data_IF_149848887120
#
_entry.id   IF_149848887120
#
_cell.length_a   1.000
_cell.length_b   1.000
_cell.length_c   1.000
_cell.angle_alpha   90.00
_cell.angle_beta   90.00
_cell.angle_gamma   90.00
#
_symmetry.space_group_name_H-M   'P 1'
#
loop_
_entity.id
_entity.type
_entity.pdbx_description
1 polymer ?
#
# COMPACT_ATOMS: atom_id res chain seq x y z
N UNK A 1 -23.61 23.77 -21.15
CA UNK A 1 -22.89 22.74 -19.85
C UNK A 1 -21.66 22.17 -20.88
N UNK A 2 -20.68 22.57 -20.54
CA UNK A 2 -19.48 22.26 -21.31
C UNK A 2 -18.63 21.35 -20.45
N UNK A 3 -18.39 19.79 -21.11
CA UNK A 3 -17.75 18.52 -20.27
C UNK A 3 -16.33 18.44 -20.49
N UNK A 4 -15.28 19.55 -20.01
CA UNK A 4 -13.99 19.16 -20.33
C UNK A 4 -13.14 18.23 -19.85
N UNK A 5 -12.79 17.53 -21.12
CA UNK A 5 -11.44 15.93 -21.18
C UNK A 5 -10.49 16.85 -19.62
N UNK A 6 -9.83 15.55 -18.97
CA UNK A 6 -8.83 15.39 -18.28
C UNK A 6 -7.74 14.48 -18.96
N UNK A 7 -6.86 14.97 -19.60
CA UNK A 7 -5.90 14.32 -20.60
C UNK A 7 -4.71 13.99 -18.73
N UNK A 8 -4.59 12.71 -18.50
CA UNK A 8 -3.51 12.36 -17.82
C UNK A 8 -1.87 12.58 -19.06
N UNK A 9 -1.07 13.61 -18.62
CA UNK A 9 0.45 13.29 -19.20
C UNK A 9 0.95 12.87 -18.28
N UNK A 10 1.77 11.61 -19.01
CA UNK A 10 3.09 11.04 -17.98
C UNK A 10 4.67 11.91 -18.95
N UNK A 11 4.99 12.58 -18.30
CA UNK A 11 6.61 12.89 -18.05
C UNK A 11 7.54 12.28 -17.84
N UNK A 12 7.78 11.14 -18.58
CA UNK A 12 9.26 10.39 -17.79
C UNK A 12 10.29 11.73 -18.69
N UNK A 13 11.12 12.42 -17.85
CA UNK A 13 12.24 13.52 -18.15
C UNK A 13 13.36 12.90 -17.10
N UNK A 14 14.33 11.83 -18.09
CA UNK A 14 15.58 11.19 -17.76
C UNK A 14 16.49 12.58 -18.38
N UNK A 15 17.23 13.58 -17.89
CA UNK A 15 18.20 14.64 -18.51
C UNK A 15 19.88 14.04 -18.66
N UNK A 16 19.68 13.26 -19.79
CA UNK A 16 21.49 12.94 -19.66
C UNK A 16 22.14 14.88 -20.02
N UNK A 17 22.81 15.00 -19.42
CA UNK A 17 23.93 16.45 -19.14
C UNK A 17 24.98 15.58 -19.89
N UNK A 18 25.53 15.85 -21.38
CA UNK A 18 26.91 15.29 -21.53
C UNK A 18 27.67 16.73 -21.42
N UNK A 19 28.56 17.06 -20.84
CA UNK A 19 29.12 18.00 -20.77
C UNK A 19 30.75 17.83 -21.23
N UNK A 20 31.17 18.16 -22.07
CA UNK A 20 33.06 17.75 -22.43
C UNK A 20 33.84 18.84 -21.52
N UNK A 21 34.82 18.22 -21.07
CA UNK A 21 35.99 19.00 -20.44
C UNK A 21 36.47 19.67 -21.22
N UNK A 22 36.82 20.76 -20.82
CA UNK A 22 38.17 21.56 -21.26
C UNK A 22 38.73 22.50 -20.27
N UNK A 23 40.10 22.62 -20.03
CA UNK A 23 40.95 23.62 -19.81
C UNK A 23 41.37 23.41 -18.50
N UNK A 24 42.28 23.53 -17.87
CA UNK A 24 43.27 23.52 -16.86
C UNK A 24 43.74 24.99 -17.02
N UNK A 25 43.30 25.94 -16.13
CA UNK A 25 43.79 26.98 -15.43
C UNK A 25 43.70 27.37 -14.18
N UNK A 26 44.84 27.50 -13.33
CA UNK A 26 45.36 27.38 -12.05
C UNK A 26 45.21 28.72 -11.21
N UNK A 27 44.95 29.02 -9.73
CA UNK A 27 44.52 30.15 -8.80
C UNK A 27 44.02 30.14 -7.41
N UNK A 28 44.74 29.52 -6.41
CA UNK A 28 44.45 29.88 -5.39
C UNK A 28 43.29 30.23 -4.82
N UNK A 29 43.10 29.23 -3.93
CA UNK A 29 42.19 29.86 -2.15
C UNK A 29 42.74 29.19 -1.55
N UNK A 30 43.13 29.97 -0.03
CA UNK A 30 43.83 29.92 1.21
C UNK A 30 42.88 28.87 2.33
N UNK A 31 43.64 28.15 2.92
CA UNK A 31 42.85 27.43 4.04
C UNK A 31 42.95 28.21 5.49
N UNK A 32 42.13 28.90 5.94
CA UNK A 32 41.72 29.09 7.26
C UNK A 32 40.34 27.73 7.55
N UNK A 33 41.00 27.14 8.30
CA UNK A 33 39.98 26.10 9.12
C UNK A 33 39.41 26.85 10.57
N UNK A 34 38.54 26.85 10.76
CA UNK A 34 37.83 27.06 11.77
C UNK A 34 36.44 26.45 12.26
N UNK A 35 37.02 25.76 13.18
CA UNK A 35 36.11 24.58 14.02
C UNK A 35 34.83 25.23 14.93
N UNK A 36 33.74 24.91 14.34
CA UNK A 36 32.19 25.47 15.41
C UNK A 36 32.04 24.65 15.36
N UNK A 37 31.52 23.24 15.94
CA UNK A 37 30.68 22.10 15.84
C UNK A 37 29.24 22.24 16.28
N UNK A 38 28.00 22.07 15.04
CA UNK A 38 26.91 21.82 15.35
C UNK A 38 26.90 20.39 14.89
N UNK A 39 26.73 19.18 16.45
CA UNK A 39 26.37 18.53 16.14
C UNK A 39 25.16 18.35 16.05
N UNK A 40 24.22 18.95 14.43
CA UNK A 40 22.89 18.21 14.04
C UNK A 40 23.44 16.62 14.08
N UNK A 41 22.48 16.37 15.24
CA UNK A 41 22.08 14.65 15.07
C UNK A 41 21.51 14.39 14.30
N UNK A 42 21.80 13.47 13.19
CA UNK A 42 20.81 13.00 12.43
C UNK A 42 19.15 13.62 12.12
N UNK A 43 19.03 14.09 11.39
CA UNK A 43 17.34 14.74 11.72
C UNK A 43 16.67 13.69 11.77
N UNK A 44 15.78 13.86 12.65
CA UNK A 44 14.80 12.83 12.95
C UNK A 44 13.91 12.28 11.87
N UNK A 45 14.73 10.68 11.35
CA UNK A 45 14.03 10.49 10.12
C UNK A 45 12.61 9.61 9.93
N UNK A 46 11.93 11.21 9.34
CA UNK A 46 10.87 10.80 8.63
C UNK A 46 10.04 9.52 8.08
N UNK A 47 10.98 8.85 8.25
CA UNK A 47 11.03 7.33 6.82
C UNK A 47 10.83 6.12 7.53
N UNK A 48 10.49 6.08 8.20
CA UNK A 48 10.63 4.74 9.02
C UNK A 48 8.72 4.12 9.29
N UNK A 49 7.96 4.97 7.96
CA UNK A 49 6.72 4.65 8.16
C UNK A 49 6.96 3.33 7.22
N UNK A 50 7.03 2.13 7.74
CA UNK A 50 6.94 0.86 6.66
C UNK A 50 6.05 0.48 5.84
N UNK A 51 6.18 0.11 4.44
CA UNK A 51 5.08 0.24 3.70
C UNK A 51 3.99 -0.78 4.26
N UNK A 52 2.88 -0.26 4.02
CA UNK A 52 1.84 -0.73 4.43
C UNK A 52 1.15 -1.74 3.51
N UNK A 53 0.60 -2.93 4.19
CA UNK A 53 1.02 -4.32 4.37
C UNK A 53 -0.33 -5.16 4.38
N UNK A 54 -0.68 -6.22 3.73
CA UNK A 54 -2.08 -6.64 3.60
C UNK A 54 -1.26 -8.48 4.10
N UNK A 55 -1.73 -9.59 4.71
CA UNK A 55 -1.47 -10.52 5.12
C UNK A 55 -2.88 -11.50 5.09
N UNK A 56 -3.03 -12.25 4.17
CA UNK A 56 -5.02 -12.96 4.69
C UNK A 56 -4.11 -14.63 5.29
N UNK A 57 -5.10 -14.94 5.93
CA UNK A 57 -4.33 -16.08 6.61
C UNK A 57 -4.81 -17.37 5.69
N UNK A 58 -5.53 -16.83 4.31
CA UNK A 58 -5.92 -18.04 3.63
C UNK A 58 -6.38 -17.33 2.55
N UNK A 59 -5.54 -17.91 1.00
CA UNK A 59 -6.04 -17.34 -0.44
C UNK A 59 -6.91 -17.74 -0.58
N UNK A 60 -7.81 -18.42 -0.08
CA UNK A 60 -9.27 -19.04 -0.63
C UNK A 60 -10.60 -18.59 0.36
N UNK A 61 -11.56 -17.75 -0.26
CA UNK A 61 -12.64 -17.60 0.78
C UNK A 61 -14.06 -18.53 0.07
N UNK A 62 -14.45 -18.93 0.56
CA UNK A 62 -15.97 -19.96 0.78
C UNK A 62 -17.05 -19.09 1.56
N UNK A 63 -18.08 -19.24 0.54
CA UNK A 63 -19.74 -18.42 0.95
C UNK A 63 -19.50 -18.94 2.38
N UNK A 64 -19.85 -18.42 3.48
CA UNK A 64 -20.03 -18.63 5.06
C UNK A 64 -18.95 -18.72 5.91
N UNK A 65 -17.72 -18.95 5.27
CA UNK A 65 -16.59 -19.33 6.27
C UNK A 65 -16.06 -17.61 6.14
N UNK A 66 -14.94 -17.79 7.27
CA UNK A 66 -14.02 -16.66 7.49
C UNK A 66 -12.60 -16.75 7.73
N UNK A 67 -11.93 -15.79 7.17
CA UNK A 67 -10.20 -15.61 7.19
C UNK A 67 -9.53 -14.07 7.97
N UNK A 68 -8.47 -14.31 8.62
CA UNK A 68 -8.50 -13.23 8.93
C UNK A 68 -7.54 -12.33 7.89
N UNK A 69 -7.35 -11.00 7.95
CA UNK A 69 -6.37 -10.33 7.49
C UNK A 69 -6.12 -9.30 8.49
N UNK A 70 -4.44 -9.37 8.10
CA UNK A 70 -3.77 -8.55 9.08
C UNK A 70 -3.26 -7.23 8.48
N UNK A 71 -3.17 -5.80 8.64
CA UNK A 71 -2.50 -5.09 7.79
C UNK A 71 -1.20 -4.98 9.33
N UNK A 72 -0.33 -4.65 8.14
CA UNK A 72 1.54 -4.45 8.58
C UNK A 72 1.89 -3.01 8.28
N UNK A 73 2.55 -2.68 8.62
CA UNK A 73 3.20 -0.82 8.79
C UNK A 73 2.29 -0.17 8.46
N UNK A 74 2.26 0.93 7.67
CA UNK A 74 1.63 2.10 7.58
C UNK A 74 1.95 2.76 9.30
N UNK A 75 0.70 3.35 9.59
CA UNK A 75 0.38 4.13 10.66
C UNK A 75 -1.04 4.58 11.08
N UNK A 76 -1.24 4.34 12.14
CA UNK A 76 -2.23 4.10 12.98
C UNK A 76 -2.98 5.48 13.18
N UNK A 77 -4.28 5.59 12.87
CA UNK A 77 -5.52 4.18 13.44
C UNK A 77 -5.48 3.74 11.42
N UNK A 78 -5.68 2.49 11.44
CA UNK A 78 -6.08 2.34 9.77
C UNK A 78 -7.69 2.45 9.58
N UNK A 79 -8.18 3.02 8.36
CA UNK A 79 -9.61 2.75 7.96
C UNK A 79 -9.65 1.33 7.00
N UNK A 80 -10.79 1.17 6.88
CA UNK A 80 -11.32 -0.21 5.93
C UNK A 80 -12.59 0.50 5.04
N UNK A 81 -12.64 0.23 4.05
CA UNK A 81 -13.72 0.46 3.08
C UNK A 81 -13.85 -0.87 2.15
N UNK A 82 -15.17 -1.39 2.08
CA UNK A 82 -15.46 -2.34 1.56
C UNK A 82 -16.33 -2.25 0.53
N UNK A 83 -16.30 -2.29 -0.66
CA UNK A 83 -17.43 -1.33 -1.38
C UNK A 83 -18.72 -2.27 -1.94
N UNK A 84 -18.54 -3.86 -1.59
CA UNK A 84 -19.45 -4.73 -2.56
C UNK A 84 -19.87 -5.60 -0.88
N UNK A 85 -21.55 -5.69 -0.84
CA UNK A 85 -21.77 -6.27 0.35
C UNK A 85 -21.91 -7.61 -0.19
N UNK A 86 -20.71 -8.26 -0.51
CA UNK A 86 -20.50 -9.92 -0.51
C UNK A 86 -19.36 -10.48 0.42
N UNK A 87 -18.81 -9.30 0.93
CA UNK A 87 -17.94 -9.54 2.23
C UNK A 87 -18.62 -8.52 3.54
N UNK A 88 -18.17 -9.37 4.84
CA UNK A 88 -18.69 -8.51 5.64
C UNK A 88 -17.08 -8.70 6.26
N UNK A 89 -16.11 -7.40 6.62
CA UNK A 89 -14.81 -7.05 7.44
C UNK A 89 -15.65 -6.93 9.18
N UNK A 90 -14.91 -7.36 10.10
CA UNK A 90 -15.30 -7.08 11.36
C UNK A 90 -13.92 -7.05 11.90
N UNK A 91 -13.91 -5.77 12.69
CA UNK A 91 -12.15 -5.98 13.53
C UNK A 91 -12.34 -6.56 14.88
N UNK A 92 -11.17 -7.01 14.76
CA UNK A 92 -10.71 -8.41 15.65
C UNK A 92 -9.84 -7.87 16.74
N UNK A 93 -8.90 -6.81 16.29
CA UNK A 93 -8.05 -6.17 17.18
C UNK A 93 -7.73 -4.91 16.61
N UNK A 94 -6.38 -4.04 16.90
CA UNK A 94 -5.59 -2.98 16.64
C UNK A 94 -5.71 -3.14 14.73
N UNK A 95 -4.84 -4.43 14.12
CA UNK A 95 -4.56 -4.54 13.08
C UNK A 95 -4.78 -5.57 12.24
N UNK A 96 -6.04 -6.66 13.26
CA UNK A 96 -6.74 -7.80 12.99
C UNK A 96 -7.85 -7.75 12.40
N UNK A 97 -8.61 -7.94 11.46
CA UNK A 97 -10.01 -8.06 10.97
C UNK A 97 -10.60 -9.34 9.95
N UNK A 98 -11.77 -9.93 11.12
CA UNK A 98 -12.31 -11.14 10.45
C UNK A 98 -13.12 -10.46 8.95
N UNK A 99 -12.48 -11.29 7.99
CA UNK A 99 -13.49 -11.38 6.71
C UNK A 99 -14.19 -12.35 6.62
N UNK A 100 -15.40 -12.73 6.42
CA UNK A 100 -16.43 -13.08 6.04
C UNK A 100 -17.17 -13.02 4.59
N UNK A 101 -16.79 -14.17 4.01
CA UNK A 101 -18.11 -14.50 2.67
C UNK A 101 -19.26 -14.47 3.32
N UNK A 102 -19.71 -13.50 2.91
CA UNK A 102 -21.27 -14.01 2.49
C UNK A 102 -22.21 -14.61 1.15
N UNK A 103 -21.59 -13.64 0.16
CA UNK A 103 -22.20 -14.54 -1.19
C UNK A 103 -20.86 -14.43 -2.45
N UNK A 104 -20.60 -15.39 -2.92
CA UNK A 104 -19.53 -15.77 -4.21
C UNK A 104 -19.32 -14.20 -4.77
N UNK A 105 -18.14 -14.63 -5.38
CA UNK A 105 -17.70 -13.49 -6.56
C UNK A 105 -16.73 -12.89 -6.24
N UNK A 106 -16.39 -11.45 -6.81
CA UNK A 106 -14.86 -10.55 -6.53
C UNK A 106 -15.62 -9.84 -5.19
N UNK A 107 -14.68 -8.89 -4.58
CA UNK A 107 -15.30 -7.28 -4.06
C UNK A 107 -13.34 -7.15 -4.02
N UNK A 108 -14.07 -5.79 -3.74
CA UNK A 108 -12.48 -4.97 -3.29
C UNK A 108 -13.02 -4.21 -1.93
N UNK A 109 -11.59 -4.58 -1.42
CA UNK A 109 -11.86 -4.13 -0.08
C UNK A 109 -10.09 -2.65 -0.30
N UNK A 110 -10.42 -1.54 0.43
CA UNK A 110 -9.77 -0.70 0.69
C UNK A 110 -8.73 -0.25 1.79
N UNK A 111 -7.82 -0.61 1.86
CA UNK A 111 -7.31 -0.21 3.07
C UNK A 111 -6.87 0.49 3.40
N UNK A 112 -6.53 1.92 4.13
CA UNK A 112 -6.00 3.22 4.58
C UNK A 112 -5.13 3.49 5.65
N UNK A 113 -4.36 4.12 5.63
CA UNK A 113 -3.62 4.79 6.96
C UNK A 113 -3.71 5.90 7.64
N UNK A 114 -3.42 6.33 8.47
CA UNK A 114 -3.17 8.23 8.85
C UNK A 114 -2.32 9.24 8.45
N UNK A 115 -0.96 8.45 7.65
CA UNK A 115 -0.55 8.99 6.83
C UNK A 115 -1.26 9.22 4.93
N UNK A 116 -2.40 8.58 4.94
CA UNK A 116 -2.82 8.89 3.44
C UNK A 116 -2.41 8.33 2.80
N UNK A 117 -1.51 7.24 3.12
CA UNK A 117 -1.56 5.76 2.44
C UNK A 117 -2.32 4.67 2.00
N UNK A 118 -2.75 4.17 0.96
CA UNK A 118 -3.80 3.33 0.52
C UNK A 118 -3.23 2.20 -0.34
N UNK A 119 -3.85 0.84 0.10
CA UNK A 119 -3.81 -0.45 -1.03
C UNK A 119 -5.41 -1.02 -1.04
N UNK A 120 -5.41 -1.53 -2.21
CA UNK A 120 -6.87 -2.27 -2.57
C UNK A 120 -6.51 -3.02 -2.69
N UNK A 121 -7.15 -4.71 -1.75
CA UNK A 121 -7.14 -6.12 -2.22
C UNK A 121 -8.18 -6.62 -2.59
N UNK A 122 -8.33 -7.32 -3.75
CA UNK A 122 -9.21 -8.44 -4.04
C UNK A 122 -9.34 -9.42 -3.46
N UNK A 123 -10.82 -9.61 -3.51
CA UNK A 123 -10.81 -11.17 -2.28
C UNK A 123 -12.05 -11.20 -2.91
N UNK A 124 -11.63 -12.80 -3.59
CA UNK A 124 -12.63 -13.39 -3.89
C UNK A 124 -13.44 -14.93 -3.22
N UNK A 125 -14.91 -14.98 -3.04
CA UNK A 125 -15.63 -15.63 -2.38
C UNK A 125 -15.94 -16.79 -3.50
N UNK A 126 -15.50 -17.91 -3.22
CA UNK A 126 -16.37 -18.87 -3.85
C UNK A 126 -17.41 -19.79 -2.95
N UNK A 127 -17.98 -20.04 -4.28
CA UNK A 127 -19.71 -21.48 -4.03
C UNK A 127 -18.53 -22.74 -3.11
N UNK A 128 -19.34 -23.01 -2.46
CA UNK A 128 -19.54 -24.27 -2.09
C UNK A 128 -19.77 -25.57 -2.27
N UNK A 129 -18.60 -26.12 -3.11
CA UNK A 129 -19.19 -27.55 -3.60
C UNK A 129 -19.89 -28.35 -2.31
N UNK A 130 -20.80 -28.75 -2.54
CA UNK A 130 -21.43 -29.99 -1.87
C UNK A 130 -21.48 -31.21 -2.79
N UNK A 131 -20.41 -31.84 -2.42
CA UNK A 131 -20.92 -32.79 -3.34
C UNK A 131 -21.94 -33.88 -2.87
N UNK A 132 -23.11 -33.85 -3.67
CA UNK A 132 -24.49 -34.98 -3.47
C UNK A 132 -23.32 -36.15 -3.91
N UNK A 133 -23.21 -36.66 -2.78
CA UNK A 133 -23.21 -38.40 -2.90
C UNK A 133 -24.45 -38.95 -4.06
N UNK A 134 -24.44 -39.35 -5.27
CA UNK A 134 -25.35 -39.56 -5.55
C UNK A 134 -26.47 -41.10 -4.87
N UNK A 135 -27.03 -40.59 -4.30
CA UNK A 135 -28.24 -41.44 -3.07
C UNK A 135 -27.89 -42.51 -4.05
N UNK A 136 -27.55 -44.18 -3.49
CA UNK A 136 -27.71 -45.01 -4.36
C UNK A 136 -29.00 -46.18 -3.77
N UNK A 137 -30.11 -45.81 -4.89
CA UNK A 137 -31.30 -46.93 -4.51
C UNK A 137 -32.52 -46.15 -6.01
#
# INVERSE_FOLDING_TARGET
MQIKALGIAVLLGSAICLFTVPGWAAGAQDPTEEEGGRRTGPAYDDSRSQPLTIRLSADKLYVGESILMTVGGGVEPYRIISYEQKIRVVPQSKNTYQVIGLTAGASMVMIGDNKENSISQEITVHEKSYYHSPEKA
#
